data_IF_962635177761
#
_entry.id   IF_962635177761
#
_cell.length_a   1.000
_cell.length_b   1.000
_cell.length_c   1.000
_cell.angle_alpha   90.00
_cell.angle_beta   90.00
_cell.angle_gamma   90.00
#
_symmetry.space_group_name_H-M   'P 1'
#
loop_
_entity.id
_entity.type
_entity.pdbx_description
1 polymer ?
#
# COMPACT_ATOMS: atom_id res chain seq x y z
N UNK A 1 -9.14 -5.07 -10.93
CA UNK A 1 -9.32 -5.04 -9.63
C UNK A 1 -10.79 -4.50 -9.83
N UNK A 2 -11.57 -4.99 -8.44
CA UNK A 2 -13.20 -4.68 -8.51
C UNK A 2 -13.28 -3.04 -7.91
N UNK A 3 -12.80 -2.74 -7.11
CA UNK A 3 -12.77 -1.75 -6.55
C UNK A 3 -12.17 -0.27 -7.10
N UNK A 4 -12.88 0.51 -7.14
CA UNK A 4 -12.71 2.02 -7.36
C UNK A 4 -12.83 2.95 -6.12
N UNK A 5 -11.76 4.13 -6.09
CA UNK A 5 -11.95 4.57 -5.31
C UNK A 5 -12.54 6.20 -5.71
N UNK A 6 -13.53 6.87 -5.27
CA UNK A 6 -13.56 7.80 -6.09
C UNK A 6 -13.58 8.61 -5.59
N UNK A 7 -12.82 10.14 -5.94
CA UNK A 7 -12.49 11.08 -4.97
C UNK A 7 -12.95 12.01 -5.51
N UNK A 8 -13.64 12.88 -4.35
CA UNK A 8 -14.19 14.22 -4.95
C UNK A 8 -13.30 15.49 -4.39
N UNK A 9 -12.56 15.64 -5.78
CA UNK A 9 -11.96 17.29 -5.39
C UNK A 9 -12.49 18.03 -5.54
N UNK A 10 -11.94 19.59 -5.23
CA UNK A 10 -12.72 20.78 -4.64
C UNK A 10 -13.71 21.53 -5.51
N UNK A 11 -13.32 21.04 -7.37
CA UNK A 11 -14.06 21.84 -7.98
C UNK A 11 -15.03 20.88 -8.87
N UNK A 12 -14.97 19.62 -7.98
CA UNK A 12 -15.92 18.74 -8.89
C UNK A 12 -17.37 18.84 -8.70
N UNK A 13 -18.30 19.22 -8.86
CA UNK A 13 -19.70 19.09 -8.69
C UNK A 13 -20.54 17.60 -8.58
N UNK A 14 -21.15 17.61 -7.79
CA UNK A 14 -22.54 17.10 -6.99
C UNK A 14 -22.79 15.51 -8.68
N UNK A 15 -23.24 16.28 -9.56
CA UNK A 15 -23.50 15.71 -10.31
C UNK A 15 -22.72 15.55 -11.16
N UNK A 16 -21.27 15.74 -11.56
CA UNK A 16 -19.83 15.09 -12.16
C UNK A 16 -20.02 14.07 -11.35
N UNK A 17 -19.74 14.47 -10.00
CA UNK A 17 -19.26 13.10 -8.69
C UNK A 17 -20.18 11.93 -9.11
N UNK A 18 -21.62 12.35 -9.48
CA UNK A 18 -22.85 11.11 -9.36
C UNK A 18 -22.70 10.72 -10.44
N UNK A 19 -22.35 10.84 -12.07
CA UNK A 19 -22.00 10.38 -13.40
C UNK A 19 -21.08 9.54 -13.36
N UNK A 20 -20.09 10.02 -12.99
CA UNK A 20 -18.85 9.32 -12.71
C UNK A 20 -18.95 7.82 -12.04
N UNK A 21 -19.57 8.07 -10.67
CA UNK A 21 -20.36 6.99 -10.11
C UNK A 21 -20.73 5.69 -10.29
N UNK A 22 -21.58 6.37 -11.26
CA UNK A 22 -22.82 5.51 -11.82
C UNK A 22 -22.37 4.73 -12.91
N UNK A 23 -21.35 5.65 -13.94
CA UNK A 23 -20.22 5.18 -14.72
C UNK A 23 -19.54 3.60 -14.33
N UNK A 24 -18.86 3.93 -13.49
CA UNK A 24 -17.99 3.10 -12.18
C UNK A 24 -18.45 1.55 -12.08
N UNK A 25 -19.83 1.92 -11.84
CA UNK A 25 -20.68 1.21 -11.42
C UNK A 25 -21.40 0.71 -12.08
N UNK A 26 -21.64 0.83 -14.11
CA UNK A 26 -22.24 0.51 -14.67
C UNK A 26 -20.78 -0.99 -15.46
N UNK A 27 -19.48 -0.93 -14.97
CA UNK A 27 -18.51 -1.12 -15.71
C UNK A 27 -18.71 -2.88 -14.64
N UNK A 28 -19.38 -3.15 -13.39
CA UNK A 28 -19.40 -3.97 -12.61
C UNK A 28 -18.28 -3.35 -11.43
N UNK A 29 -17.94 -2.79 -10.96
CA UNK A 29 -17.44 -2.16 -9.92
C UNK A 29 -17.92 -1.80 -8.94
N UNK A 30 -17.12 -1.65 -7.86
CA UNK A 30 -17.68 -1.11 -6.47
C UNK A 30 -16.95 -0.25 -6.40
N UNK A 31 -18.11 1.48 -6.22
CA UNK A 31 -17.19 2.18 -5.87
C UNK A 31 -17.21 2.52 -4.05
N UNK A 32 -16.23 3.27 -4.14
CA UNK A 32 -16.15 3.48 -2.66
C UNK A 32 -15.82 5.21 -2.26
N UNK A 33 -16.92 6.28 -2.20
CA UNK A 33 -16.71 7.93 -1.85
C UNK A 33 -15.32 7.95 -1.10
N UNK A 34 -14.40 9.08 -1.62
CA UNK A 34 -13.19 9.37 -0.71
C UNK A 34 -13.05 10.60 -1.03
N UNK A 35 -12.92 10.96 0.13
CA UNK A 35 -12.76 12.75 0.14
C UNK A 35 -11.03 13.03 -0.08
N UNK A 36 -10.40 13.84 -1.29
CA UNK A 36 -9.24 14.24 -1.24
C UNK A 36 -8.10 14.10 -0.02
N UNK A 37 -6.92 13.15 -0.32
CA UNK A 37 -6.19 12.93 0.97
C UNK A 37 -5.27 12.26 0.63
N UNK A 38 -3.72 12.53 0.66
CA UNK A 38 -2.83 12.02 0.67
C UNK A 38 -2.91 10.36 0.71
N UNK A 39 -2.94 9.24 -0.06
CA UNK A 39 -2.43 8.43 -0.23
C UNK A 39 -4.70 7.32 -0.03
N UNK A 40 -5.04 8.82 0.14
CA UNK A 40 -6.67 7.66 -0.21
C UNK A 40 -6.41 6.78 1.33
N UNK A 41 -7.40 5.78 1.18
CA UNK A 41 -8.06 5.33 1.77
C UNK A 41 -7.11 3.74 1.77
N UNK A 42 -6.77 3.05 1.08
CA UNK A 42 -6.42 1.80 0.53
C UNK A 42 -4.83 1.64 0.58
N UNK A 43 -4.44 3.01 -0.40
CA UNK A 43 -2.51 3.12 -0.44
C UNK A 43 -2.10 3.40 0.81
N UNK A 44 -3.08 4.08 1.62
CA UNK A 44 -2.64 4.43 3.20
C UNK A 44 -2.64 3.87 4.06
N UNK A 45 -3.79 3.09 4.33
CA UNK A 45 -3.78 1.84 5.27
C UNK A 45 -2.89 0.52 4.90
N UNK A 46 -2.88 0.54 3.41
CA UNK A 46 -1.81 -0.71 3.27
C UNK A 46 0.16 -0.45 3.19
N UNK A 47 0.00 0.83 2.97
CA UNK A 47 1.25 1.39 3.04
C UNK A 47 1.99 1.34 4.91
N UNK A 48 0.62 1.73 5.96
CA UNK A 48 0.98 1.38 7.68
C UNK A 48 1.30 0.15 7.73
N UNK A 49 0.52 -1.13 7.11
CA UNK A 49 0.60 -2.17 7.64
C UNK A 49 1.68 -2.87 7.21
N UNK A 50 2.33 -2.99 5.59
CA UNK A 50 3.41 -2.87 5.22
C UNK A 50 4.52 -2.79 6.11
N UNK A 51 4.60 -1.43 6.64
CA UNK A 51 5.87 -0.66 6.70
C UNK A 51 5.95 -1.12 8.61
N UNK A 52 4.98 -1.15 8.77
CA UNK A 52 5.13 -2.09 9.95
C UNK A 52 5.24 -3.59 10.43
N UNK A 53 5.01 -4.40 9.26
CA UNK A 53 5.28 -5.52 9.06
C UNK A 53 6.56 -5.53 8.80
N UNK A 54 7.43 -4.49 8.08
CA UNK A 54 9.20 -4.26 7.97
C UNK A 54 9.75 -4.24 9.23
N UNK A 55 9.12 -3.45 10.10
CA UNK A 55 10.24 -3.01 11.30
C UNK A 55 9.95 -4.67 12.05
N UNK A 56 8.74 -5.09 12.42
CA UNK A 56 8.69 -5.93 12.97
C UNK A 56 9.96 -7.52 12.36
N UNK A 57 9.99 -7.25 11.58
CA UNK A 57 11.46 -7.91 10.92
C UNK A 57 12.67 -7.17 10.81
N UNK A 58 13.08 -5.76 10.98
CA UNK A 58 14.00 -5.07 11.62
C UNK A 58 14.35 -5.35 13.36
N UNK A 59 13.48 -5.59 13.91
CA UNK A 59 13.34 -5.71 15.51
C UNK A 59 13.44 -7.19 15.36
N UNK A 60 13.45 -8.30 14.56
CA UNK A 60 13.82 -9.70 14.80
C UNK A 60 12.91 -10.80 15.45
N UNK A 61 11.61 -10.12 15.50
CA UNK A 61 10.25 -10.48 16.31
C UNK A 61 9.50 -11.51 15.48
N UNK A 62 9.74 -11.35 14.02
CA UNK A 62 9.86 -12.86 13.00
C UNK A 62 10.13 -12.87 11.68
N UNK A 63 10.23 -13.81 11.49
CA UNK A 63 10.75 -13.84 9.32
C UNK A 63 9.67 -13.01 8.97
N UNK A 64 9.77 -13.31 7.76
CA UNK A 64 9.36 -12.33 6.81
C UNK A 64 7.98 -13.57 6.20
N UNK A 65 8.54 -14.43 6.35
CA UNK A 65 7.51 -15.53 5.71
C UNK A 65 6.60 -15.78 6.89
N UNK A 66 7.01 -15.96 8.54
CA UNK A 66 6.18 -15.78 9.73
C UNK A 66 5.07 -14.67 9.77
N UNK A 67 5.50 -13.48 9.36
CA UNK A 67 4.85 -12.30 9.31
C UNK A 67 3.46 -12.96 8.38
N UNK A 68 4.65 -12.95 7.13
CA UNK A 68 3.23 -13.21 6.11
C UNK A 68 2.18 -14.49 6.07
N UNK A 69 2.64 -15.12 6.91
CA UNK A 69 1.80 -16.54 7.40
C UNK A 69 0.72 -15.52 8.26
N UNK A 70 1.39 -15.22 9.34
CA UNK A 70 0.44 -14.84 10.46
C UNK A 70 -0.67 -13.79 9.83
N UNK A 71 -0.50 -12.90 8.84
CA UNK A 71 -1.71 -12.50 8.87
C UNK A 71 -2.50 -13.03 7.14
N UNK A 72 -2.13 -13.75 6.91
CA UNK A 72 -2.86 -15.05 6.06
C UNK A 72 -3.80 -15.76 6.84
N UNK A 73 -3.47 -16.01 8.06
CA UNK A 73 -4.48 -16.98 8.56
C UNK A 73 -5.00 -16.34 9.90
N UNK A 74 -4.60 -14.69 10.27
CA UNK A 74 -5.17 -14.32 11.16
C UNK A 74 -6.08 -13.12 10.81
N UNK A 75 -5.69 -12.33 9.73
CA UNK A 75 -6.84 -12.12 9.19
C UNK A 75 -7.08 -12.21 7.71
N UNK A 76 -7.31 -13.33 7.20
CA UNK A 76 -7.83 -14.08 6.01
C UNK A 76 -7.31 -13.21 5.01
N UNK A 77 -6.04 -12.44 5.14
CA UNK A 77 -5.43 -12.14 3.48
C UNK A 77 -5.43 -13.01 2.15
N UNK A 78 -5.30 -13.14 1.50
CA UNK A 78 -4.85 -13.36 -0.17
C UNK A 78 -3.20 -13.83 -0.09
N UNK A 79 -2.87 -12.30 0.50
CA UNK A 79 -1.52 -12.26 0.66
C UNK A 79 -0.83 -11.68 1.76
N UNK A 80 0.07 -11.98 2.20
CA UNK A 80 1.05 -11.19 3.33
C UNK A 80 1.66 -9.94 2.67
N UNK A 81 1.70 -9.31 3.51
CA UNK A 81 2.15 -7.55 3.86
C UNK A 81 3.63 -7.50 3.18
N UNK A 82 5.07 -8.14 3.59
CA UNK A 82 6.05 -8.62 3.34
C UNK A 82 5.87 -9.08 1.63
N UNK A 83 5.02 -10.27 1.49
CA UNK A 83 4.76 -10.59 -0.05
C UNK A 83 4.73 -9.90 -1.21
N UNK A 84 3.25 -9.04 -0.63
CA UNK A 84 2.31 -7.60 -0.77
C UNK A 84 3.81 -6.09 -1.35
N UNK A 85 4.74 -5.91 -0.33
CA UNK A 85 5.46 -5.48 -0.47
C UNK A 85 6.31 -5.33 -1.86
N UNK A 86 6.94 -6.78 -1.99
CA UNK A 86 7.66 -7.07 -3.01
C UNK A 86 6.75 -7.21 -4.25
N UNK A 87 5.68 -7.29 -4.77
CA UNK A 87 4.84 -7.59 -5.32
C UNK A 87 4.62 -5.67 -6.15
N UNK A 88 4.15 -5.18 -5.33
CA UNK A 88 3.78 -3.76 -5.57
C UNK A 88 5.45 -2.90 -5.91
N UNK A 89 6.41 -3.23 -5.29
CA UNK A 89 7.81 -2.92 -5.18
C UNK A 89 8.05 -1.78 -4.36
N UNK A 90 9.44 -2.53 -3.55
CA UNK A 90 9.87 -1.80 -2.51
C UNK A 90 10.27 -0.22 -2.62
N UNK A 91 10.64 0.13 -3.75
CA UNK A 91 10.84 1.33 -4.28
C UNK A 91 9.25 1.96 -4.08
N UNK A 92 8.38 2.04 -4.41
CA UNK A 92 7.20 2.04 -4.55
C UNK A 92 6.81 2.61 -2.95
N UNK A 93 6.77 1.63 -1.98
CA UNK A 93 6.27 1.63 -0.48
C UNK A 93 7.29 2.82 0.07
N UNK A 94 8.67 2.80 -0.33
CA UNK A 94 9.23 4.11 0.12
C UNK A 94 8.82 5.00 -0.31
N UNK A 95 8.75 5.44 -1.31
CA UNK A 95 8.05 7.01 -1.67
C UNK A 95 6.76 7.43 -1.39
N UNK A 96 6.14 6.19 -1.12
CA UNK A 96 4.66 6.32 -0.50
C UNK A 96 5.03 6.87 0.67
N UNK A 97 5.74 6.40 1.57
CA UNK A 97 6.11 6.57 2.98
C UNK A 97 6.92 8.19 3.16
N UNK A 98 7.66 8.23 2.29
CA UNK A 98 8.20 9.73 1.68
C UNK A 98 7.19 10.64 1.76
N UNK A 99 6.09 10.41 1.22
CA UNK A 99 5.18 11.18 0.87
C UNK A 99 4.39 11.32 1.86
N UNK A 100 3.82 10.54 2.71
CA UNK A 100 3.35 10.57 3.55
C UNK A 100 3.42 11.09 4.64
N UNK A 101 4.70 10.66 4.90
CA UNK A 101 5.62 11.22 6.15
C UNK A 101 5.74 13.43 6.46
N UNK A 102 5.61 12.98 4.77
CA UNK A 102 5.71 14.84 4.70
C UNK A 102 4.57 15.49 4.82
N UNK A 103 3.41 14.88 4.34
CA UNK A 103 2.11 15.55 4.72
C UNK A 103 1.36 14.98 5.95
N UNK A 104 1.87 13.99 6.99
CA UNK A 104 1.26 13.84 8.10
C UNK A 104 2.08 13.09 9.20
N UNK A 105 3.37 13.87 9.12
CA UNK A 105 4.37 13.72 10.22
C UNK A 105 5.17 12.53 9.83
N UNK A 106 6.26 12.39 11.05
CA UNK A 106 7.30 10.85 11.16
C UNK A 106 6.69 9.51 11.77
N UNK A 107 5.52 9.28 12.32
CA UNK A 107 4.78 8.16 12.12
C UNK A 107 4.71 7.12 10.88
N UNK A 108 5.02 8.14 9.81
CA UNK A 108 4.43 7.38 8.14
C UNK A 108 6.33 7.19 8.18
N UNK A 109 6.92 7.67 8.26
CA UNK A 109 8.64 7.58 7.78
C UNK A 109 8.69 6.11 7.66
N UNK A 110 9.30 6.07 5.92
CA UNK A 110 9.72 4.20 6.06
C UNK A 110 10.93 3.68 6.39
N UNK A 111 10.33 2.37 6.94
CA UNK A 111 11.32 1.76 7.53
C UNK A 111 12.63 2.04 6.76
N UNK A 112 14.12 2.54 8.00
CA UNK A 112 15.10 2.19 6.96
C UNK A 112 15.64 1.15 6.09
N UNK A 113 14.98 0.18 6.28
CA UNK A 113 15.50 -1.70 5.86
C UNK A 113 14.70 -1.34 3.92
N UNK A 114 13.83 -0.54 4.23
CA UNK A 114 13.43 -0.30 2.39
C UNK A 114 14.01 0.72 1.36
N UNK A 115 14.64 1.76 2.62
CA UNK A 115 15.70 2.80 1.73
C UNK A 115 17.29 1.64 1.41
N UNK A 116 17.79 1.09 2.10
CA UNK A 116 18.67 0.33 2.08
C UNK A 116 18.19 -0.89 0.79
N UNK A 117 17.17 -1.63 0.32
CA UNK A 117 16.49 -2.26 -0.42
C UNK A 117 16.56 -1.46 -2.00
N UNK A 118 15.97 -0.43 -1.57
CA UNK A 118 15.70 0.78 -3.13
C UNK A 118 17.46 1.24 -3.36
N UNK A 119 18.14 0.95 -2.29
CA UNK A 119 19.67 2.08 -2.73
C UNK A 119 20.40 0.48 -3.72
N UNK A 120 19.98 -0.58 -2.74
CA UNK A 120 20.98 -1.87 -3.71
C UNK A 120 19.96 -2.73 -4.67
N UNK A 121 19.25 -1.49 -5.15
CA UNK A 121 17.95 -2.49 -6.47
C UNK A 121 16.94 -3.11 -6.13
N UNK A 122 17.22 -3.79 -4.49
CA UNK A 122 16.47 -5.14 -4.27
C UNK A 122 14.80 -4.60 -4.14
N UNK A 123 14.04 -4.58 -5.40
CA UNK A 123 12.76 -3.63 -5.57
C UNK A 123 11.62 -4.77 -5.49
N UNK A 124 11.85 -5.84 -5.43
CA UNK A 124 10.85 -7.64 -5.47
C UNK A 124 10.75 -7.76 -6.60
N UNK A 125 9.66 -8.15 -6.89
CA UNK A 125 9.48 -9.13 -8.26
C UNK A 125 9.38 -8.75 -9.02
N UNK A 126 9.90 -7.46 -9.68
CA UNK A 126 10.39 -6.62 -10.84
C UNK A 126 11.90 -6.55 -11.03
N UNK A 127 12.59 -6.76 -10.71
CA UNK A 127 13.96 -7.18 -10.37
C UNK A 127 14.11 -8.62 -9.80
N UNK A 128 13.21 -9.65 -9.63
CA UNK A 128 13.83 -10.72 -9.11
C UNK A 128 13.92 -10.98 -7.66
N UNK A 129 14.22 -10.18 -7.44
CA UNK A 129 14.48 -10.21 -5.39
C UNK A 129 14.02 -8.88 -5.09
N UNK A 130 13.42 -8.98 -3.65
CA UNK A 130 12.95 -8.17 -2.83
C UNK A 130 13.50 -8.91 -1.61
N UNK A 131 12.63 -8.71 -0.46
CA UNK A 131 12.57 -9.06 0.76
C UNK A 131 12.12 -10.86 0.28
N UNK A 132 11.94 -11.33 -0.27
CA UNK A 132 11.83 -12.98 -1.23
C UNK A 132 13.07 -13.23 -2.88
N UNK A 133 13.17 -13.95 -3.36
CA UNK A 133 13.58 -14.44 -4.40
C UNK A 133 12.71 -15.11 -5.16
N UNK A 134 12.44 -14.38 -6.58
CA UNK A 134 11.58 -15.04 -7.83
C UNK A 134 12.00 -15.45 -8.80
#
# INVERSE_FOLDING_TARGET
MKLIELIKGKNTSDEVFETAKKFSESLGKTVVSVNDSPGFVTTRLIYVLCNEAVKIMEEEIASPRDIDTACKLAFNFPMGPIELSDLVGNDIYFHIGEYLAREFGDNYKPSPILKEMVDKKLLGRKTKKGFYEY
#
